data_IF_354439598403
#
_entry.id   IF_354439598403
#
_cell.length_a   1.000
_cell.length_b   1.000
_cell.length_c   1.000
_cell.angle_alpha   90.00
_cell.angle_beta   90.00
_cell.angle_gamma   90.00
#
_symmetry.space_group_name_H-M   'P 1'
#
loop_
_entity.id
_entity.type
_entity.pdbx_description
1 polymer ?
#
# COMPACT_ATOMS: atom_id res chain seq x y z
N UNK A 1 12.39 -22.04 -17.98
CA UNK A 1 12.34 -21.93 -16.30
C UNK A 1 13.35 -20.89 -16.17
N UNK A 2 15.01 -20.55 -16.48
CA UNK A 2 15.28 -19.19 -16.22
C UNK A 2 15.12 -18.10 -17.17
N UNK A 3 14.26 -18.03 -18.26
CA UNK A 3 13.92 -16.70 -18.88
C UNK A 3 12.70 -15.97 -18.14
N UNK A 4 11.99 -16.86 -17.22
CA UNK A 4 10.47 -16.82 -16.35
C UNK A 4 11.05 -15.84 -15.58
N UNK A 5 12.31 -16.20 -14.83
CA UNK A 5 12.35 -15.73 -13.82
C UNK A 5 13.06 -13.56 -14.04
N UNK A 6 13.42 -13.43 -14.89
CA UNK A 6 13.78 -12.28 -15.79
C UNK A 6 12.92 -11.46 -15.68
N UNK A 7 11.80 -11.49 -16.43
CA UNK A 7 10.62 -10.79 -16.87
C UNK A 7 9.79 -10.14 -16.11
N UNK A 8 9.84 -10.74 -14.63
CA UNK A 8 8.99 -10.67 -13.59
C UNK A 8 9.05 -8.93 -12.77
N UNK A 9 10.67 -9.31 -12.93
CA UNK A 9 10.84 -7.92 -12.20
C UNK A 9 10.60 -6.50 -13.48
N UNK A 10 10.43 -6.90 -14.01
CA UNK A 10 9.80 -5.10 -15.38
C UNK A 10 9.08 -4.98 -14.75
N UNK A 11 8.14 -5.36 -14.39
CA UNK A 11 6.41 -4.73 -14.16
C UNK A 11 5.70 -4.18 -12.85
N UNK A 12 6.62 -4.74 -11.96
CA UNK A 12 6.65 -3.75 -10.59
C UNK A 12 7.01 -2.49 -10.49
N UNK A 13 6.37 -1.40 -9.84
CA UNK A 13 6.38 -0.19 -9.63
C UNK A 13 6.15 -0.20 -7.71
N UNK A 14 7.58 -0.13 -7.46
CA UNK A 14 7.56 0.63 -6.04
C UNK A 14 8.08 1.81 -5.99
N UNK A 15 7.34 2.43 -5.18
CA UNK A 15 7.21 3.71 -4.41
C UNK A 15 7.46 3.52 -3.22
N UNK A 16 8.10 4.45 -2.23
CA UNK A 16 8.54 4.94 -0.85
C UNK A 16 8.00 6.45 -0.60
N UNK A 17 7.42 6.41 0.25
CA UNK A 17 6.46 7.69 0.42
C UNK A 17 6.99 8.14 1.83
N UNK A 18 7.05 9.65 1.97
CA UNK A 18 6.92 10.07 3.43
C UNK A 18 6.03 10.81 3.21
N UNK A 19 4.80 10.99 3.78
CA UNK A 19 3.74 11.68 4.09
C UNK A 19 3.05 12.08 5.14
N UNK A 20 2.91 13.46 5.50
CA UNK A 20 2.16 14.10 6.69
C UNK A 20 0.60 13.88 6.67
N UNK A 21 -0.19 13.78 7.65
CA UNK A 21 -1.74 13.93 7.13
C UNK A 21 -1.96 14.49 7.11
N UNK A 22 -3.23 14.70 5.67
CA UNK A 22 -3.65 15.95 4.73
C UNK A 22 -2.43 15.91 3.49
N UNK A 23 -1.52 15.46 3.51
CA UNK A 23 -0.17 15.41 2.58
C UNK A 23 -1.03 14.73 1.27
N UNK A 24 -0.36 15.44 0.27
CA UNK A 24 -0.60 14.62 -1.36
C UNK A 24 0.57 14.74 -2.19
N UNK A 25 0.34 13.25 -2.59
CA UNK A 25 1.82 13.42 -3.57
C UNK A 25 0.96 12.69 -4.69
N UNK A 26 1.15 13.38 -5.62
CA UNK A 26 1.00 13.42 -7.32
C UNK A 26 2.15 12.30 -7.90
N UNK A 27 2.17 12.05 -8.26
CA UNK A 27 2.83 11.32 -10.00
C UNK A 27 2.35 10.94 -11.27
N UNK A 28 2.81 11.37 -12.18
CA UNK A 28 1.97 11.00 -13.43
C UNK A 28 0.67 11.81 -13.80
N UNK A 29 -0.44 10.95 -14.10
CA UNK A 29 -1.83 10.75 -13.55
C UNK A 29 -2.76 10.69 -12.21
N UNK A 30 -1.73 9.84 -11.09
CA UNK A 30 -2.54 9.74 -10.18
C UNK A 30 -1.85 10.27 -9.00
N UNK A 31 -2.79 10.85 -8.45
CA UNK A 31 -2.56 11.20 -6.80
C UNK A 31 -2.84 10.29 -5.56
N UNK A 32 -2.03 10.19 -4.56
CA UNK A 32 -2.24 9.58 -3.61
C UNK A 32 -2.69 10.68 -2.37
N UNK A 33 -3.43 10.70 -1.71
CA UNK A 33 -3.73 11.66 -0.67
C UNK A 33 -3.74 10.86 0.75
N UNK A 34 -3.18 11.40 1.75
CA UNK A 34 -2.88 10.78 3.17
C UNK A 34 -4.37 11.47 3.88
N UNK A 35 -5.38 10.95 4.33
CA UNK A 35 -6.50 12.14 4.65
C UNK A 35 -6.56 11.70 5.86
N UNK A 36 -6.33 10.34 7.06
CA UNK A 36 -6.14 10.50 8.04
C UNK A 36 -5.42 9.39 8.56
N UNK A 37 -5.35 8.97 10.04
CA UNK A 37 -4.89 8.01 10.79
C UNK A 37 -5.62 7.38 11.59
N UNK A 38 -5.89 6.43 12.33
CA UNK A 38 -6.69 6.11 13.58
C UNK A 38 -5.64 5.18 14.38
N UNK A 39 -5.86 5.60 15.37
CA UNK A 39 -5.40 4.80 16.36
C UNK A 39 -5.86 3.94 17.23
N UNK A 40 -6.66 2.55 17.61
CA UNK A 40 -7.46 2.09 17.72
C UNK A 40 -6.54 1.09 19.32
N UNK A 41 -6.56 1.09 20.23
CA UNK A 41 -6.34 0.41 22.05
C UNK A 41 -7.12 -0.65 21.89
N UNK A 42 -7.10 -1.92 21.71
CA UNK A 42 -7.85 -3.06 21.62
C UNK A 42 -6.94 -3.69 23.32
N UNK A 43 -7.99 -4.43 24.01
CA UNK A 43 -7.04 -5.16 24.86
C UNK A 43 -5.71 -5.95 24.67
N UNK A 44 -5.51 -6.69 23.66
CA UNK A 44 -4.43 -7.48 23.26
C UNK A 44 -3.91 -6.89 22.37
N UNK A 45 -3.91 -5.79 21.65
CA UNK A 45 -3.18 -5.00 20.34
C UNK A 45 -3.86 -3.73 20.25
N UNK A 46 -2.33 -2.92 19.73
CA UNK A 46 -2.80 -1.67 19.20
C UNK A 46 -3.08 -1.81 18.00
N UNK A 47 -4.34 -1.10 17.71
CA UNK A 47 -4.24 -1.45 15.92
C UNK A 47 -4.19 0.31 15.48
N UNK A 48 -3.71 0.50 13.87
CA UNK A 48 -3.14 1.55 13.34
C UNK A 48 -3.70 1.45 12.49
N UNK A 49 -4.54 2.18 11.77
CA UNK A 49 -5.26 2.23 10.55
C UNK A 49 -5.24 3.45 9.71
N UNK A 50 -4.14 3.67 8.50
CA UNK A 50 -4.61 4.70 8.07
C UNK A 50 -5.52 4.89 6.46
N UNK A 51 -6.13 5.97 6.33
CA UNK A 51 -7.00 6.12 5.02
C UNK A 51 -6.46 6.87 4.39
N UNK A 52 -6.07 5.81 3.11
CA UNK A 52 -5.44 7.73 1.51
C UNK A 52 -6.55 6.90 0.76
N UNK A 53 -6.55 7.85 0.04
CA UNK A 53 -7.34 8.08 -0.84
C UNK A 53 -6.70 8.26 -2.49
N UNK A 54 -6.75 7.32 -3.27
CA UNK A 54 -5.67 7.03 -4.66
C UNK A 54 -6.68 7.42 -5.71
N UNK A 55 -6.48 8.58 -6.55
CA UNK A 55 -7.26 9.27 -7.35
C UNK A 55 -6.12 8.44 -8.67
N UNK A 56 -6.46 8.15 -9.55
CA UNK A 56 -6.26 7.72 -11.06
C UNK A 56 -6.88 7.86 -12.02
N UNK A 57 -6.59 8.81 -13.23
CA UNK A 57 -7.68 9.09 -14.57
C UNK A 57 -9.07 9.40 -13.87
N UNK A 58 -9.43 10.05 -13.05
CA UNK A 58 -10.60 10.43 -12.54
C UNK A 58 -11.48 9.11 -11.54
N UNK A 59 -10.67 8.25 -11.71
CA UNK A 59 -11.31 7.11 -10.92
C UNK A 59 -10.42 6.96 -9.15
N UNK A 60 -11.23 7.23 -8.58
CA UNK A 60 -10.96 7.07 -6.63
C UNK A 60 -11.35 5.98 -6.14
N UNK A 61 -10.07 5.60 -5.72
CA UNK A 61 -10.19 4.10 -4.89
C UNK A 61 -9.54 4.69 -3.17
N UNK A 62 -10.45 4.36 -2.50
CA UNK A 62 -10.00 4.53 -1.14
C UNK A 62 -9.46 2.86 -0.60
N UNK A 63 -7.79 3.12 0.01
CA UNK A 63 -7.26 2.65 0.57
C UNK A 63 -6.91 2.37 2.57
N UNK A 64 -7.26 1.58 2.71
CA UNK A 64 -6.87 1.30 4.34
C UNK A 64 -6.19 0.36 4.86
N UNK A 65 -4.61 0.85 4.90
CA UNK A 65 -3.58 -0.11 5.42
C UNK A 65 -3.57 0.21 6.76
N UNK A 66 -3.61 -1.47 7.44
CA UNK A 66 -3.64 -1.37 8.88
C UNK A 66 -2.28 -1.85 9.16
N UNK A 67 -1.56 -1.56 10.82
CA UNK A 67 -0.77 -2.07 10.96
C UNK A 67 -1.05 -2.78 12.61
N UNK A 68 -0.70 -3.55 13.16
CA UNK A 68 -1.20 -4.05 14.24
C UNK A 68 -0.39 -4.46 15.24
N UNK A 69 -0.17 -4.09 16.75
CA UNK A 69 1.02 -4.42 17.30
C UNK A 69 0.50 -5.19 18.53
N UNK A 70 1.01 -6.24 19.10
CA UNK A 70 0.07 -6.98 20.22
C UNK A 70 1.03 -7.05 21.26
N UNK A 71 0.65 -6.73 22.57
CA UNK A 71 1.21 -6.67 23.76
C UNK A 71 1.82 -7.66 24.33
N UNK A 72 1.34 -8.88 24.10
CA UNK A 72 1.70 -10.05 24.54
C UNK A 72 2.85 -11.01 24.06
N UNK A 73 3.33 -10.38 23.18
CA UNK A 73 3.95 -11.00 22.20
C UNK A 73 5.35 -10.35 21.75
N UNK A 74 5.50 -8.72 21.83
CA UNK A 74 6.08 -8.05 21.20
C UNK A 74 5.78 -7.99 19.32
N UNK A 75 4.92 -8.68 18.97
CA UNK A 75 4.94 -9.36 17.37
C UNK A 75 4.00 -7.78 17.24
N UNK A 76 4.94 -7.18 15.53
CA UNK A 76 4.09 -6.25 15.35
C UNK A 76 3.66 -6.81 13.55
N UNK A 77 2.74 -6.75 13.03
CA UNK A 77 2.13 -7.50 12.23
C UNK A 77 1.28 -6.23 11.27
N UNK A 78 1.96 -6.59 9.59
CA UNK A 78 1.26 -5.22 8.75
C UNK A 78 0.57 -5.74 7.85
N UNK A 79 -0.97 -5.33 7.93
CA UNK A 79 -1.63 -5.51 7.01
C UNK A 79 -2.13 -4.66 5.45
N UNK A 80 -1.31 -5.24 4.51
CA UNK A 80 -1.55 -3.89 3.17
C UNK A 80 -3.25 -4.51 2.56
N UNK A 81 -3.48 -2.94 2.44
CA UNK A 81 -4.47 -2.97 1.49
C UNK A 81 -4.47 -2.96 -0.14
N UNK A 82 -5.05 -3.76 -0.99
CA UNK A 82 -4.93 -4.22 -1.72
C UNK A 82 -5.64 -4.26 -2.88
N UNK A 83 -5.93 -3.25 -4.03
CA UNK A 83 -6.91 -2.63 -4.86
C UNK A 83 -6.45 -3.23 -6.14
N UNK A 84 -7.16 -4.16 -6.61
CA UNK A 84 -7.37 -4.51 -8.07
C UNK A 84 -7.95 -3.68 -8.85
N UNK A 85 -7.02 -3.24 -9.95
CA UNK A 85 -8.13 -2.60 -11.61
C UNK A 85 -8.16 -3.55 -12.30
N UNK A 86 -8.24 -2.90 -13.64
CA UNK A 86 -8.49 -3.78 -15.04
C UNK A 86 -7.19 -4.37 -15.48
N UNK A 87 -5.96 -3.26 -15.15
CA UNK A 87 -4.69 -3.12 -15.93
C UNK A 87 -3.75 -3.36 -14.70
N UNK A 88 -3.55 -3.38 -13.42
CA UNK A 88 -2.73 -3.24 -12.35
C UNK A 88 -3.58 -3.55 -10.97
N UNK A 89 -2.55 -4.16 -10.13
CA UNK A 89 -2.74 -4.13 -9.06
C UNK A 89 -1.94 -3.08 -7.90
N UNK A 90 -2.84 -2.37 -7.21
CA UNK A 90 -2.17 -1.68 -6.05
C UNK A 90 -2.18 -2.37 -4.71
N UNK A 91 -0.82 -2.09 -4.43
CA UNK A 91 -0.75 -2.83 -2.90
C UNK A 91 -0.24 -1.43 -2.50
N UNK A 92 -1.04 -0.96 -1.18
CA UNK A 92 -0.20 -0.27 -0.02
C UNK A 92 -0.09 -0.91 1.18
N UNK A 93 0.97 -0.70 1.49
CA UNK A 93 1.91 -0.85 3.16
C UNK A 93 1.74 0.67 3.90
N UNK A 94 1.28 0.55 5.20
CA UNK A 94 2.05 1.19 6.44
C UNK A 94 3.28 0.96 6.96
N UNK A 95 4.25 1.61 6.78
CA UNK A 95 5.22 1.85 7.35
C UNK A 95 5.57 1.84 9.34
N UNK A 96 6.64 2.83 9.32
CA UNK A 96 6.65 3.61 10.77
C UNK A 96 6.19 4.95 10.73
N UNK A 97 5.93 5.32 11.65
CA UNK A 97 5.57 6.60 12.01
C UNK A 97 7.62 7.17 12.25
N UNK A 98 7.78 8.48 11.88
CA UNK A 98 9.10 8.81 11.58
C UNK A 98 9.21 10.38 12.27
N UNK A 99 9.78 10.99 13.21
CA UNK A 99 9.41 12.07 14.15
C UNK A 99 9.55 13.20 14.13
N UNK A 100 8.88 13.63 12.88
CA UNK A 100 8.14 14.75 12.55
C UNK A 100 6.87 14.58 11.66
N UNK A 101 6.27 13.33 12.80
CA UNK A 101 4.81 12.88 12.59
C UNK A 101 4.31 12.71 11.29
N UNK A 102 5.06 12.16 10.36
CA UNK A 102 5.06 12.05 9.22
C UNK A 102 4.84 10.06 9.11
N UNK A 103 4.06 9.48 7.65
CA UNK A 103 4.14 8.49 8.18
C UNK A 103 4.85 7.91 6.69
N UNK A 104 5.52 6.74 6.92
CA UNK A 104 5.79 6.15 5.20
C UNK A 104 5.00 4.84 5.06
N UNK A 105 4.69 5.13 3.47
CA UNK A 105 3.63 4.35 3.01
C UNK A 105 4.95 3.76 2.03
N UNK A 106 4.55 2.57 1.80
CA UNK A 106 5.37 1.59 0.20
C UNK A 106 3.96 1.70 -0.92
N UNK A 107 4.22 1.71 -1.19
CA UNK A 107 2.97 1.99 -2.55
C UNK A 107 3.40 1.08 -3.53
N UNK A 108 2.95 -0.23 -3.79
CA UNK A 108 3.42 -0.85 -5.45
C UNK A 108 2.17 -1.17 -6.16
N UNK A 109 2.83 -0.94 -7.41
CA UNK A 109 1.57 -1.25 -8.51
C UNK A 109 2.24 -2.18 -9.14
N UNK A 110 1.53 -3.29 -9.50
CA UNK A 110 2.23 -4.28 -10.09
C UNK A 110 1.23 -4.23 -11.56
N UNK A 111 1.47 -4.21 -12.83
CA UNK A 111 1.16 -4.24 -13.70
C UNK A 111 0.75 -5.48 -14.48
N UNK A 112 -0.13 -6.51 -14.68
CA UNK A 112 -0.55 -7.57 -15.82
C UNK A 112 -0.35 -8.51 -15.06
N UNK A 113 -0.45 -8.75 -13.87
CA UNK A 113 -0.48 -10.20 -12.59
C UNK A 113 -1.30 -11.44 -13.27
N UNK A 114 -2.59 -10.38 -13.85
CA UNK A 114 -3.39 -11.32 -14.36
C UNK A 114 -3.49 -12.45 -15.40
N UNK A 115 -2.19 -11.50 -16.49
CA UNK A 115 -1.73 -12.12 -17.69
C UNK A 115 -0.82 -13.29 -17.40
N UNK A 116 -0.26 -13.66 -16.89
CA UNK A 116 0.69 -14.93 -15.90
C UNK A 116 -0.29 -16.18 -15.68
N UNK A 117 -1.52 -15.98 -15.24
CA UNK A 117 -2.62 -17.25 -15.40
C UNK A 117 -3.51 -17.63 -16.95
N UNK A 118 -3.26 -16.49 -17.89
CA UNK A 118 -3.81 -17.14 -18.78
C UNK A 118 -2.21 -17.24 -19.83
N UNK A 119 -1.73 -17.64 -19.70
CA UNK A 119 -0.33 -18.05 -20.53
C UNK A 119 -0.15 -19.72 -20.40
N UNK A 120 -0.97 -20.15 -19.80
CA UNK A 120 -0.96 -21.81 -19.09
C UNK A 120 -1.86 -22.37 -19.49
N UNK A 121 -2.36 -22.14 -21.07
CA UNK A 121 -3.11 -22.74 -21.71
C UNK A 121 -2.10 -22.72 -23.76
#
# INVERSE_FOLDING_TARGET
>A
MLLSIAANSTFSIEKNLKMNINDSFEFGSSKLTFNNIQFGNEDNFERIRASLLFIENGKIFQLTPEKRRYFTRGQITSETDIKSTFLKDIYINIGEQIEDNSWTFRLQLNYFIKWIWFSIF
#
